data_IF_660357310337
#
_entry.id   IF_660357310337
#
_cell.length_a   1.000
_cell.length_b   1.000
_cell.length_c   1.000
_cell.angle_alpha   90.00
_cell.angle_beta   90.00
_cell.angle_gamma   90.00
#
_symmetry.space_group_name_H-M   'P 1'
#
loop_
_entity.id
_entity.type
_entity.pdbx_description
1 polymer ?
#
# COMPACT_ATOMS: atom_id res chain seq x y z
N UNK A 1 -18.87 -8.55 -10.13
CA UNK A 1 -18.23 -7.31 -9.16
C UNK A 1 -17.33 -7.62 -8.38
N UNK A 2 -15.95 -7.68 -8.87
CA UNK A 2 -15.52 -7.53 -7.06
C UNK A 2 -15.62 -6.66 -5.84
N UNK A 3 -16.23 -7.18 -4.91
CA UNK A 3 -16.09 -6.53 -4.13
C UNK A 3 -14.86 -5.12 -3.49
N UNK A 4 -15.63 -3.96 -3.74
CA UNK A 4 -14.23 -2.72 -3.53
C UNK A 4 -13.82 -2.84 -1.70
N UNK A 5 -13.31 -1.80 -1.50
CA UNK A 5 -12.56 -1.83 -0.35
C UNK A 5 -13.88 -1.02 0.72
N UNK A 6 -13.72 -1.46 2.02
CA UNK A 6 -14.60 -0.55 3.06
C UNK A 6 -13.99 0.85 3.39
N UNK A 7 -14.54 1.91 3.88
CA UNK A 7 -13.92 2.79 4.35
C UNK A 7 -13.15 2.48 4.93
N UNK A 8 -12.89 1.35 6.13
CA UNK A 8 -12.35 1.37 7.17
C UNK A 8 -10.69 0.30 6.62
N UNK A 9 -11.10 -0.71 5.58
CA UNK A 9 -9.98 -1.29 4.76
C UNK A 9 -8.73 -0.06 3.70
N UNK A 10 -9.76 0.86 3.45
CA UNK A 10 -8.76 2.35 3.21
C UNK A 10 -8.17 2.64 3.85
N UNK A 11 -8.56 2.84 5.07
CA UNK A 11 -7.59 3.99 6.49
C UNK A 11 -8.46 5.47 6.11
N UNK A 12 -9.66 5.42 6.13
CA UNK A 12 -10.58 6.21 5.88
C UNK A 12 -11.73 6.57 6.98
N UNK A 13 -12.17 5.81 7.87
CA UNK A 13 -12.24 5.31 9.24
C UNK A 13 -12.83 6.68 10.08
N UNK A 14 -11.62 7.45 10.61
CA UNK A 14 -11.60 8.48 11.03
C UNK A 14 -12.21 9.33 10.99
N UNK A 15 -11.61 10.27 9.16
CA UNK A 15 -11.97 10.78 8.36
C UNK A 15 -13.34 11.06 8.21
N UNK A 16 -14.35 10.13 8.29
CA UNK A 16 -15.43 9.47 8.11
C UNK A 16 -16.27 9.65 9.54
N UNK A 17 -15.48 9.68 10.72
CA UNK A 17 -16.09 9.29 11.32
C UNK A 17 -17.10 8.41 12.00
N UNK A 18 -16.98 7.12 11.33
CA UNK A 18 -17.19 5.84 11.16
C UNK A 18 -16.59 4.90 12.72
N UNK A 19 -17.45 4.23 12.91
CA UNK A 19 -16.76 3.10 14.50
C UNK A 19 -15.80 2.60 13.97
N UNK A 20 -15.00 2.54 15.30
CA UNK A 20 -13.65 1.95 14.85
C UNK A 20 -14.07 0.37 14.20
N UNK A 21 -13.07 -0.14 13.45
CA UNK A 21 -12.75 -0.92 12.61
C UNK A 21 -11.86 -1.95 12.74
N UNK A 22 -11.44 -3.41 12.61
CA UNK A 22 -10.93 -4.20 12.46
C UNK A 22 -10.15 -4.89 11.21
N UNK A 23 -10.27 -4.42 10.57
CA UNK A 23 -10.28 -4.65 8.78
C UNK A 23 -8.80 -5.77 8.48
N UNK A 24 -9.32 -6.87 8.48
CA UNK A 24 -8.62 -8.21 7.89
C UNK A 24 -7.70 -7.71 7.13
N UNK A 25 -7.69 -6.57 6.25
CA UNK A 25 -7.29 -5.95 4.92
C UNK A 25 -7.19 -4.76 5.10
N UNK A 26 -5.78 -4.16 4.45
CA UNK A 26 -5.81 -2.70 4.65
C UNK A 26 -4.79 -2.20 3.10
N UNK A 27 -5.35 -1.09 3.08
CA UNK A 27 -5.03 -0.17 1.55
C UNK A 27 -3.63 0.36 2.51
N UNK A 28 -2.44 -0.50 1.99
CA UNK A 28 -1.16 0.19 2.28
C UNK A 28 -0.56 0.84 1.33
N UNK A 29 0.30 1.54 1.99
CA UNK A 29 1.48 2.57 0.63
C UNK A 29 2.64 1.81 0.51
N UNK A 30 3.08 1.63 -0.02
CA UNK A 30 4.16 0.77 -0.59
C UNK A 30 5.57 1.99 -1.56
N UNK A 31 6.40 2.14 -0.96
CA UNK A 31 8.27 2.67 -1.02
C UNK A 31 8.76 2.07 -1.77
N UNK A 32 8.87 1.85 -2.99
CA UNK A 32 10.17 0.61 -4.00
C UNK A 32 11.71 1.10 -3.83
N UNK A 33 12.39 0.06 -3.57
CA UNK A 33 14.05 0.68 -3.63
C UNK A 33 14.23 1.01 -4.91
N UNK A 34 13.82 1.11 -6.24
CA UNK A 34 13.90 1.20 -7.46
C UNK A 34 12.78 1.74 -8.12
N UNK A 35 13.37 2.27 -9.48
CA UNK A 35 12.54 3.00 -10.00
C UNK A 35 11.20 2.58 -11.04
N UNK A 36 11.41 1.04 -10.89
CA UNK A 36 10.26 0.09 -11.81
C UNK A 36 9.05 0.22 -10.96
N UNK A 37 8.07 0.12 -11.81
CA UNK A 37 6.42 0.56 -11.79
C UNK A 37 6.12 -0.82 -12.22
N UNK A 38 6.08 -1.85 -11.26
CA UNK A 38 4.88 -3.31 -11.26
C UNK A 38 3.70 -2.68 -11.77
N UNK A 39 3.34 -3.88 -12.88
CA UNK A 39 1.79 -3.49 -13.24
C UNK A 39 0.68 -3.64 -11.86
N UNK A 40 -1.07 -3.01 -12.40
CA UNK A 40 -1.68 -3.55 -11.49
C UNK A 40 -2.37 -4.78 -11.22
N UNK A 41 -2.26 -5.40 -10.15
CA UNK A 41 -2.86 -6.94 -10.34
C UNK A 41 -1.28 -8.04 -9.52
N UNK A 42 -0.49 -7.16 -9.80
CA UNK A 42 0.94 -7.95 -9.60
C UNK A 42 0.51 -8.24 -7.95
N UNK A 43 0.67 -9.67 -7.63
CA UNK A 43 0.88 -10.45 -5.85
C UNK A 43 1.84 -9.71 -5.75
N UNK A 44 1.14 -9.31 -3.97
CA UNK A 44 2.75 -8.80 -3.00
C UNK A 44 2.80 -10.08 -2.45
N UNK A 45 4.12 -9.82 -2.35
CA UNK A 45 4.90 -11.24 -0.95
C UNK A 45 5.38 -10.48 0.02
N UNK A 46 5.11 -11.74 0.99
CA UNK A 46 6.17 -11.22 2.21
C UNK A 46 6.57 -13.03 2.80
N UNK A 47 7.44 -12.96 2.45
CA UNK A 47 8.15 -14.35 3.14
C UNK A 47 8.18 -15.51 2.20
N UNK A 48 8.03 -14.95 0.87
CA UNK A 48 7.68 -16.03 -0.53
C UNK A 48 5.82 -16.29 -0.60
N UNK A 49 5.27 -15.97 0.58
CA UNK A 49 3.49 -15.75 0.37
C UNK A 49 2.97 -14.45 -0.10
N UNK A 50 1.74 -14.96 -0.99
CA UNK A 50 0.84 -13.97 -1.32
C UNK A 50 0.69 -13.09 -0.20
N UNK A 51 0.45 -12.52 0.56
CA UNK A 51 -0.39 -11.29 1.26
C UNK A 51 -0.96 -10.22 1.08
N UNK A 52 -1.07 -9.92 -0.50
CA UNK A 52 -1.71 -8.96 -1.16
C UNK A 52 -2.22 -8.67 -2.67
N UNK A 53 -2.22 -7.49 -3.13
CA UNK A 53 -2.29 -7.62 -4.88
C UNK A 53 -2.31 -5.84 -4.41
N UNK A 54 -0.88 -5.35 -5.61
CA UNK A 54 -0.95 -3.88 -5.72
C UNK A 54 -1.77 -3.44 -6.86
N UNK A 55 -2.45 -2.51 -6.42
CA UNK A 55 -3.91 -1.64 -6.84
C UNK A 55 -3.13 -0.44 -7.73
N UNK A 56 -2.16 0.24 -7.09
CA UNK A 56 -1.93 1.74 -8.38
C UNK A 56 -0.18 1.32 -7.94
N UNK A 57 0.37 2.07 -8.89
CA UNK A 57 2.09 2.35 -8.92
C UNK A 57 2.46 3.54 -9.98
N UNK A 58 3.57 4.25 -9.44
CA UNK A 58 4.03 5.12 -10.21
C UNK A 58 4.90 5.51 -9.90
N UNK A 59 6.04 6.58 -11.05
CA UNK A 59 7.22 6.80 -10.33
C UNK A 59 6.73 7.99 -9.64
N UNK A 60 7.71 8.55 -8.32
CA UNK A 60 7.81 10.05 -7.98
C UNK A 60 8.92 10.39 -8.19
N UNK A 61 8.88 11.53 -8.92
CA UNK A 61 10.19 12.33 -8.86
C UNK A 61 10.43 13.28 -7.90
N UNK A 62 10.30 12.95 -6.78
CA UNK A 62 10.49 13.52 -5.47
C UNK A 62 11.42 12.56 -4.83
N UNK A 63 11.29 11.84 -4.85
CA UNK A 63 11.76 10.18 -3.62
C UNK A 63 12.51 9.48 -4.58
N UNK A 64 13.21 10.43 -6.22
CA UNK A 64 13.37 8.96 -7.18
C UNK A 64 13.29 7.74 -6.73
N UNK A 65 12.09 7.23 -6.76
CA UNK A 65 11.49 5.80 -6.24
C UNK A 65 10.40 6.08 -6.88
N UNK A 66 9.43 4.49 -6.84
CA UNK A 66 8.36 4.14 -7.43
C UNK A 66 7.71 4.08 -5.95
N UNK A 67 6.07 4.96 -6.08
CA UNK A 67 5.32 4.66 -5.22
C UNK A 67 4.28 3.61 -5.50
N UNK A 68 3.57 2.88 -4.84
CA UNK A 68 2.22 2.59 -4.98
C UNK A 68 1.32 2.15 -3.68
N UNK A 69 0.24 1.59 -3.92
CA UNK A 69 -0.44 1.43 -3.06
C UNK A 69 -0.86 0.17 -3.32
N UNK A 70 -1.12 -0.64 -2.51
CA UNK A 70 -1.79 -2.62 -2.33
C UNK A 70 -2.63 -2.40 -1.07
N UNK A 71 -3.05 -3.60 -1.42
CA UNK A 71 -4.49 -4.00 -0.49
C UNK A 71 -3.56 -5.39 0.05
N UNK A 72 -3.06 -5.25 1.33
CA UNK A 72 -2.00 -6.48 1.91
C UNK A 72 -3.04 -6.89 2.93
N UNK A 73 -2.83 -8.03 4.00
CA UNK A 73 -3.11 -8.52 5.16
C UNK A 73 -2.53 -7.49 6.37
N UNK A 74 -3.95 -7.27 7.20
CA UNK A 74 -3.69 -6.57 8.11
C UNK A 74 -2.02 -6.87 8.95
N UNK A 75 -1.87 -8.24 8.85
CA UNK A 75 -0.56 -8.41 10.11
C UNK A 75 0.93 -8.30 9.00
N UNK A 76 0.31 -8.01 7.68
CA UNK A 76 1.79 -7.69 6.83
C UNK A 76 1.44 -6.04 6.15
N UNK A 77 0.24 -5.01 7.15
CA UNK A 77 0.59 -3.39 6.40
C UNK A 77 1.24 -2.74 7.25
N UNK A 78 2.07 -3.33 8.40
CA UNK A 78 2.48 -2.17 9.13
C UNK A 78 3.63 -2.03 8.56
N UNK A 79 4.46 -0.24 9.15
CA UNK A 79 5.29 0.19 8.44
C UNK A 79 6.45 -0.35 8.24
N UNK A 80 7.36 -0.60 7.36
CA UNK A 80 8.69 -1.15 7.52
C UNK A 80 8.40 -2.55 7.41
N UNK A 81 7.43 -3.20 6.92
CA UNK A 81 7.25 -4.34 6.70
C UNK A 81 7.70 -4.54 4.97
N UNK A 82 8.91 -5.57 5.16
CA UNK A 82 9.07 -5.65 3.56
C UNK A 82 8.17 -6.97 2.59
N UNK A 83 8.14 -6.25 1.37
CA UNK A 83 7.32 -6.78 0.64
C UNK A 83 7.63 -6.54 -0.86
N UNK A 84 7.70 -7.83 -1.99
CA UNK A 84 8.23 -8.14 -3.04
C UNK A 84 6.78 -8.00 -3.86
N UNK A 85 7.10 -7.38 -5.09
CA UNK A 85 5.88 -6.96 -5.92
C UNK A 85 7.06 -6.91 -7.54
N UNK A 86 6.17 -8.39 -8.35
CA UNK A 86 7.09 -8.53 -9.10
C UNK A 86 8.30 -8.50 -9.60
N UNK A 87 8.88 -9.23 -8.72
CA UNK A 87 10.31 -9.21 -8.37
C UNK A 87 11.41 -7.95 -7.80
N UNK A 88 10.21 -6.90 -7.75
CA UNK A 88 10.60 -5.47 -7.12
C UNK A 88 10.91 -5.22 -5.96
N UNK A 89 11.65 -5.23 -4.73
CA UNK A 89 11.47 -4.85 -3.20
C UNK A 89 10.90 -3.48 -2.92
N UNK A 90 10.27 -3.78 -1.74
CA UNK A 90 9.66 -2.16 -1.46
C UNK A 90 9.31 -2.42 0.39
N UNK A 91 9.49 -1.55 1.04
CA UNK A 91 8.75 -1.33 1.98
C UNK A 91 7.13 -0.87 1.89
N UNK A 92 6.74 -1.34 3.09
CA UNK A 92 5.46 -0.76 3.67
C UNK A 92 5.82 0.92 4.43
N UNK A 93 4.93 1.58 3.90
CA UNK A 93 5.31 2.97 4.22
C UNK A 93 4.46 4.08 4.83
N UNK A 94 4.68 4.50 6.00
CA UNK A 94 3.62 5.70 6.30
C UNK A 94 3.09 6.29 5.95
N UNK A 95 0.86 6.65 5.40
CA UNK A 95 0.61 7.23 5.11
C UNK A 95 0.79 8.60 5.30
N UNK A 96 0.78 9.86 4.59
CA UNK A 96 0.72 10.21 3.23
C UNK A 96 2.37 10.11 2.99
N UNK A 97 2.90 9.77 1.80
CA UNK A 97 4.20 9.02 1.35
C UNK A 97 4.39 10.56 0.95
N UNK A 98 3.83 11.82 0.89
CA UNK A 98 4.48 12.85 0.62
C UNK A 98 3.22 13.78 1.34
N UNK A 99 3.38 14.97 2.03
CA UNK A 99 2.59 15.75 3.29
C UNK A 99 2.91 17.17 2.30
N UNK A 100 1.91 17.37 1.82
CA UNK A 100 1.13 18.79 1.15
C UNK A 100 1.63 19.89 2.23
N UNK A 101 2.32 20.64 1.88
CA UNK A 101 2.54 21.86 2.98
C UNK A 101 1.31 23.02 1.91
N UNK A 102 0.40 23.43 3.47
CA UNK A 102 -0.19 24.39 2.76
C UNK A 102 0.72 25.60 2.91
N UNK A 103 -0.03 26.46 1.39
CA UNK A 103 0.72 27.78 1.20
C UNK A 103 -0.74 28.79 1.90
#
# INVERSE_FOLDING_TARGET
LETGLTPAEAGLGEVLGLPPDEPERMLSALLFEGTATPPVGTPALADEQVVGELRSCARSFALDASAGLAILNRNRSHPGTPILVGGERALVAQKPLYRRRKM
#
